data_IF_778228033929
#
_entry.id   IF_778228033929
#
_cell.length_a   1.000
_cell.length_b   1.000
_cell.length_c   1.000
_cell.angle_alpha   90.00
_cell.angle_beta   90.00
_cell.angle_gamma   90.00
#
_symmetry.space_group_name_H-M   'P 1'
#
loop_
_entity.id
_entity.type
_entity.pdbx_description
1 polymer ?
#
# COMPACT_ATOMS: atom_id res chain seq x y z
N UNK A 1 -5.43 -11.90 21.08
CA UNK A 1 -4.85 -11.68 20.05
C UNK A 1 -4.00 -11.19 19.88
N UNK A 2 -2.49 -11.73 19.70
CA UNK A 2 -0.91 -10.94 20.31
C UNK A 2 -1.25 -9.91 19.26
N UNK A 3 -0.28 -8.49 19.54
CA UNK A 3 -0.84 -7.71 18.32
C UNK A 3 1.13 -7.71 17.67
N UNK A 4 1.44 -8.81 16.96
CA UNK A 4 2.94 -8.40 16.19
C UNK A 4 3.43 -6.97 16.23
N UNK A 5 4.03 -6.43 16.64
CA UNK A 5 4.81 -5.25 16.08
C UNK A 5 5.11 -5.27 15.21
N UNK A 6 4.47 -4.62 14.03
CA UNK A 6 5.13 -4.40 12.90
C UNK A 6 6.22 -3.42 12.72
N UNK A 7 7.05 -4.40 12.29
CA UNK A 7 8.47 -3.75 11.85
C UNK A 7 8.20 -2.51 11.19
N UNK A 8 9.45 -1.95 10.78
CA UNK A 8 9.73 -0.73 10.19
C UNK A 8 8.90 -0.54 8.57
N UNK A 9 8.48 0.84 8.38
CA UNK A 9 7.52 1.16 7.04
C UNK A 9 9.11 0.90 6.14
N UNK A 10 8.41 -0.25 5.46
CA UNK A 10 10.20 -0.73 4.33
C UNK A 10 10.14 0.63 3.32
N UNK A 11 8.99 1.37 3.24
CA UNK A 11 9.00 2.35 2.00
C UNK A 11 8.67 3.81 3.09
N UNK A 12 9.38 5.01 2.03
CA UNK A 12 9.39 6.29 2.55
C UNK A 12 8.11 6.42 2.76
N UNK A 13 7.67 7.70 3.17
CA UNK A 13 5.92 7.98 3.48
C UNK A 13 6.07 8.78 2.22
N UNK A 14 6.42 9.79 1.23
CA UNK A 14 6.29 9.59 0.00
C UNK A 14 5.81 8.93 -0.90
N UNK A 15 6.46 7.72 -1.18
CA UNK A 15 6.52 6.69 -1.76
C UNK A 15 4.65 6.08 -1.55
N UNK A 16 4.83 6.06 -0.33
CA UNK A 16 3.57 5.56 0.20
C UNK A 16 2.08 6.53 0.19
N UNK A 17 2.91 7.28 -0.20
CA UNK A 17 1.22 8.31 -0.32
C UNK A 17 1.29 8.33 -1.68
N UNK A 18 2.28 8.56 -2.71
CA UNK A 18 2.00 8.52 -3.90
C UNK A 18 1.47 7.27 -4.25
N UNK A 19 1.48 5.99 -3.84
CA UNK A 19 0.55 4.51 -4.06
C UNK A 19 -0.68 4.29 -3.28
N UNK A 20 -1.14 5.37 -2.81
CA UNK A 20 -2.27 5.76 -2.05
C UNK A 20 -2.93 6.03 -3.31
N UNK A 21 -2.27 7.40 -3.43
CA UNK A 21 -3.61 8.04 -4.57
C UNK A 21 -3.56 7.15 -5.75
N UNK A 22 -2.27 6.31 -6.28
CA UNK A 22 -2.29 5.46 -7.57
C UNK A 22 -3.46 4.46 -7.78
N UNK A 23 -3.50 3.67 -5.97
CA UNK A 23 -4.07 2.72 -5.81
C UNK A 23 -5.69 2.61 -5.66
N UNK A 24 -5.92 4.06 -5.07
CA UNK A 24 -7.04 4.72 -5.35
C UNK A 24 -7.92 5.38 -6.55
N UNK A 25 -6.94 5.51 -7.42
CA UNK A 25 -7.60 5.64 -8.94
C UNK A 25 -7.82 4.21 -9.38
N UNK A 26 -6.90 3.37 -9.81
CA UNK A 26 -7.19 1.84 -10.03
C UNK A 26 -8.34 1.11 -9.00
N UNK A 27 -8.90 1.93 -8.13
CA UNK A 27 -9.83 1.44 -6.94
C UNK A 27 -10.97 2.70 -7.62
N UNK A 28 -10.80 3.54 -8.42
CA UNK A 28 -12.17 4.02 -8.63
C UNK A 28 -12.82 5.00 -7.37
N UNK A 29 -11.63 5.31 -6.30
CA UNK A 29 -11.99 5.59 -5.22
C UNK A 29 -11.44 7.03 -5.45
N UNK A 30 -10.33 7.94 -6.16
CA UNK A 30 -9.50 9.02 -5.85
C UNK A 30 -10.93 9.94 -6.25
N UNK A 31 -12.49 10.15 -6.74
CA UNK A 31 -12.99 11.17 -6.46
C UNK A 31 -13.56 11.03 -5.27
N UNK A 32 -14.15 9.84 -4.43
CA UNK A 32 -14.86 10.42 -3.16
C UNK A 32 -13.85 10.05 -2.32
N UNK A 33 -12.29 10.42 -2.29
CA UNK A 33 -11.19 10.98 -1.46
C UNK A 33 -11.24 12.19 -1.72
N UNK A 34 -11.08 13.27 -3.02
CA UNK A 34 -11.03 14.08 -3.20
C UNK A 34 -12.36 14.80 -2.85
N UNK A 35 -13.15 14.33 -2.45
CA UNK A 35 -14.38 14.98 -2.62
C UNK A 35 -14.71 15.00 -0.53
N UNK A 36 -14.48 13.80 -0.09
CA UNK A 36 -14.90 13.37 1.31
C UNK A 36 -13.68 13.46 2.61
N UNK A 37 -12.46 13.14 1.68
CA UNK A 37 -11.02 13.23 2.26
C UNK A 37 -10.84 11.86 2.70
N UNK A 38 -9.97 11.77 3.18
CA UNK A 38 -9.20 9.98 3.66
C UNK A 38 -10.37 10.25 4.95
N UNK A 39 -9.94 10.61 5.50
CA UNK A 39 -11.17 10.55 7.35
C UNK A 39 -12.43 10.17 7.31
N UNK A 40 -13.50 10.81 6.35
CA UNK A 40 -14.71 10.16 6.42
C UNK A 40 -15.06 9.25 4.93
N UNK A 41 -14.18 8.85 4.37
CA UNK A 41 -13.99 7.59 3.43
C UNK A 41 -15.03 5.61 4.40
N UNK A 42 -15.35 5.07 3.98
CA UNK A 42 -15.74 4.32 4.66
C UNK A 42 -14.20 3.36 5.05
N UNK A 43 -14.32 2.81 5.92
CA UNK A 43 -13.37 2.11 7.09
C UNK A 43 -12.46 1.25 5.86
N UNK A 44 -13.76 0.20 5.35
CA UNK A 44 -13.51 -0.87 4.26
C UNK A 44 -12.79 -0.78 2.69
N UNK A 45 -13.41 0.68 2.29
CA UNK A 45 -12.61 1.35 1.39
C UNK A 45 -11.35 1.82 1.68
N UNK A 46 -11.09 2.36 2.57
CA UNK A 46 -9.33 2.63 3.23
C UNK A 46 -8.72 1.15 3.99
N UNK A 47 -9.18 0.06 3.80
CA UNK A 47 -8.47 -1.42 4.40
C UNK A 47 -8.20 -1.78 2.41
N UNK A 48 -9.12 -1.41 1.91
CA UNK A 48 -8.83 -2.25 0.57
C UNK A 48 -7.49 -1.55 -0.21
N UNK A 49 -7.32 -0.08 -0.53
CA UNK A 49 -6.09 0.68 -0.52
C UNK A 49 -4.60 0.11 0.01
N UNK A 50 -4.73 0.24 1.71
CA UNK A 50 -4.21 0.08 2.54
C UNK A 50 -3.55 -1.32 2.36
N UNK A 51 -4.67 -2.18 2.27
CA UNK A 51 -4.09 -3.77 2.20
C UNK A 51 -3.36 -4.30 0.75
N UNK A 52 -3.45 -3.44 -0.19
CA UNK A 52 -3.15 -3.30 -1.49
C UNK A 52 -1.50 -3.41 -1.45
N UNK A 53 -1.59 -1.78 -1.38
CA UNK A 53 0.35 -1.50 -0.49
C UNK A 53 0.76 -2.37 -0.03
N UNK A 54 0.07 -2.22 1.48
CA UNK A 54 1.08 -3.18 2.26
C UNK A 54 1.25 -4.41 2.52
N UNK A 55 -0.01 -5.64 1.83
CA UNK A 55 0.06 -6.64 1.76
C UNK A 55 0.57 -7.38 0.77
N UNK A 56 -0.10 -6.99 -0.56
CA UNK A 56 0.40 -7.47 -1.85
C UNK A 56 1.45 -7.08 -2.71
N UNK A 57 1.56 -5.84 -2.80
CA UNK A 57 2.65 -5.00 -3.35
C UNK A 57 4.04 -5.17 -2.95
N UNK A 58 4.02 -4.77 -1.23
CA UNK A 58 5.17 -4.90 -0.73
C UNK A 58 6.09 -6.40 -0.85
N UNK A 59 5.24 -7.04 -0.36
CA UNK A 59 5.20 -8.38 -0.85
C UNK A 59 6.02 -9.24 -2.16
N UNK A 60 5.12 -8.66 -3.36
CA UNK A 60 6.06 -8.49 -4.59
C UNK A 60 7.27 -8.04 -4.92
N UNK A 61 7.59 -6.64 -4.49
CA UNK A 61 8.29 -5.90 -4.51
C UNK A 61 9.34 -7.03 -3.97
N UNK A 62 9.56 -7.27 -2.99
CA UNK A 62 10.68 -7.81 -2.35
C UNK A 62 10.73 -9.67 -2.83
N UNK A 63 9.90 -10.43 -3.60
CA UNK A 63 10.21 -11.36 -4.25
C UNK A 63 11.00 -10.59 -5.45
N UNK A 64 10.43 -9.94 -6.16
CA UNK A 64 10.83 -9.72 -7.06
C UNK A 64 12.83 -8.62 -6.99
N UNK A 65 12.78 -8.69 -6.14
CA UNK A 65 13.84 -8.18 -5.43
C UNK A 65 14.69 -9.20 -5.35
N UNK A 66 14.26 -10.35 -4.59
CA UNK A 66 15.41 -11.40 -4.03
C UNK A 66 15.58 -12.36 -5.51
N UNK A 67 14.71 -12.21 -6.40
CA UNK A 67 15.28 -12.75 -7.67
C UNK A 67 16.31 -12.29 -8.14
N UNK A 68 15.76 -10.99 -8.25
CA UNK A 68 17.00 -9.99 -8.88
C UNK A 68 18.34 -9.93 -8.76
N UNK A 69 18.48 -10.44 -7.43
CA UNK A 69 19.84 -10.79 -6.41
C UNK A 69 20.46 -11.91 -7.40
N UNK A 70 19.47 -12.86 -6.94
CA UNK A 70 19.76 -14.45 -7.22
C UNK A 70 20.15 -14.38 -8.90
N UNK A 71 19.52 -13.93 -9.79
CA UNK A 71 19.88 -13.92 -11.00
C UNK A 71 21.25 -13.32 -11.37
N UNK A 72 21.86 -12.43 -10.50
CA UNK A 72 23.07 -11.65 -10.98
C UNK A 72 24.20 -12.41 -10.27
N UNK A 73 23.98 -13.72 -9.83
CA UNK A 73 25.46 -14.27 -8.85
C UNK A 73 25.41 -15.78 -9.78
#
# INVERSE_FOLDING_TARGET
MARRKRGPSLLPESVRDQFKYEIASDLGLSHEIAVKGWADMPTRQLGRIGGKIGGNMVKVMIREAEKALEDSN
#
